data_IF_653453625036
#
_entry.id   IF_653453625036
#
_cell.length_a   1.000
_cell.length_b   1.000
_cell.length_c   1.000
_cell.angle_alpha   90.00
_cell.angle_beta   90.00
_cell.angle_gamma   90.00
#
_symmetry.space_group_name_H-M   'P 1'
#
loop_
_entity.id
_entity.type
_entity.pdbx_description
1 polymer ?
#
# COMPACT_ATOMS: atom_id res chain seq x y z
N UNK A 1 -6.08 41.37 -0.55
CA UNK A 1 -7.60 40.19 0.43
C UNK A 1 -7.21 39.99 1.33
N UNK A 2 -7.62 39.77 2.58
CA UNK A 2 -7.24 39.65 4.13
C UNK A 2 -8.67 38.15 3.87
N UNK A 3 -7.77 37.24 4.38
CA UNK A 3 -8.26 36.22 5.29
C UNK A 3 -8.40 35.45 6.60
N UNK A 4 -9.34 35.84 7.04
CA UNK A 4 -9.37 34.91 8.73
C UNK A 4 -10.09 33.82 9.03
N UNK A 5 -9.79 32.73 9.50
CA UNK A 5 -10.15 31.27 9.25
C UNK A 5 -10.91 30.90 10.74
N UNK A 6 -11.84 30.25 9.99
CA UNK A 6 -12.65 29.55 11.05
C UNK A 6 -13.05 28.09 10.46
N UNK A 7 -13.06 27.18 11.57
CA UNK A 7 -12.99 25.37 11.46
C UNK A 7 -14.02 25.03 10.49
N UNK A 8 -14.26 24.25 9.59
CA UNK A 8 -14.17 23.31 8.43
C UNK A 8 -13.81 22.52 7.64
N UNK A 9 -14.16 21.59 7.28
CA UNK A 9 -13.54 20.30 6.71
C UNK A 9 -12.67 20.36 5.51
N UNK A 10 -12.29 21.42 4.84
CA UNK A 10 -11.36 21.79 4.06
C UNK A 10 -10.13 23.14 4.10
N UNK A 11 -9.53 21.86 4.64
CA UNK A 11 -7.85 22.13 4.72
C UNK A 11 -7.05 23.48 4.46
N UNK A 12 -7.18 24.45 5.32
CA UNK A 12 -6.99 25.50 5.54
C UNK A 12 -6.04 25.62 7.30
N UNK A 13 -4.82 25.98 7.35
CA UNK A 13 -4.44 26.05 8.75
C UNK A 13 -3.62 27.50 8.81
N UNK A 14 -3.60 28.69 9.09
CA UNK A 14 -2.70 29.06 9.47
C UNK A 14 -3.83 29.80 11.06
N UNK A 15 -2.76 29.43 12.01
CA UNK A 15 -3.09 30.18 13.40
C UNK A 15 -2.27 31.23 14.39
N UNK A 16 -3.04 32.20 14.22
CA UNK A 16 -2.54 33.03 15.02
C UNK A 16 -3.72 34.41 14.85
N UNK A 17 -4.43 34.59 16.21
CA UNK A 17 -5.75 35.42 15.48
C UNK A 17 -5.20 37.30 14.64
N UNK A 18 -5.50 36.91 13.83
CA UNK A 18 -4.90 38.11 12.46
C UNK A 18 -5.53 38.05 11.09
N UNK A 19 -5.24 39.11 10.63
CA UNK A 19 -5.99 39.43 9.28
C UNK A 19 -4.50 39.26 8.81
N UNK A 20 -4.00 38.53 7.75
CA UNK A 20 -2.88 38.76 7.63
C UNK A 20 -2.61 39.15 5.62
N UNK A 21 -1.59 39.43 5.52
CA UNK A 21 -1.39 39.55 3.87
C UNK A 21 -0.42 38.30 3.14
N UNK A 22 -1.38 37.96 2.33
CA UNK A 22 -0.90 36.84 1.42
C UNK A 22 -0.01 37.51 0.37
N UNK A 23 1.13 36.60 0.08
CA UNK A 23 2.11 36.74 -0.62
C UNK A 23 1.82 36.99 -1.79
N UNK A 24 0.87 36.16 -2.13
CA UNK A 24 0.02 36.23 -3.70
C UNK A 24 -1.41 35.68 -3.75
N UNK A 25 -2.00 36.41 -4.53
CA UNK A 25 -3.70 36.72 -4.63
C UNK A 25 -4.38 35.29 -4.76
N UNK A 26 -4.80 34.62 -3.88
CA UNK A 26 -5.27 33.02 -3.99
C UNK A 26 -6.28 32.51 -3.16
N UNK A 27 -7.21 31.58 -3.41
CA UNK A 27 -8.59 31.31 -3.05
C UNK A 27 -8.14 29.81 -2.27
N UNK A 28 -6.48 29.19 -2.27
CA UNK A 28 -6.14 28.08 -2.23
C UNK A 28 -5.99 28.04 -0.56
N UNK A 29 -6.49 28.20 0.52
CA UNK A 29 -5.71 28.08 1.90
C UNK A 29 -4.89 26.98 2.12
N UNK A 30 -4.90 25.88 1.98
CA UNK A 30 -3.79 24.87 2.24
C UNK A 30 -2.59 25.69 1.42
N UNK A 31 -2.27 26.39 0.80
CA UNK A 31 -1.23 26.70 -0.14
C UNK A 31 0.11 27.49 0.80
N UNK A 32 -0.86 27.79 2.15
CA UNK A 32 -0.01 28.50 2.63
C UNK A 32 0.73 28.37 4.29
N UNK A 33 1.82 28.75 4.51
CA UNK A 33 1.50 28.12 6.33
C UNK A 33 1.95 29.46 6.90
N UNK A 34 2.04 29.68 7.93
CA UNK A 34 2.35 30.59 9.10
C UNK A 34 3.80 30.19 9.82
N UNK A 35 4.81 30.98 9.44
CA UNK A 35 5.94 30.71 9.52
C UNK A 35 6.75 31.70 10.68
N UNK A 36 7.01 32.01 11.78
CA UNK A 36 7.00 32.94 12.64
C UNK A 36 6.73 34.41 12.54
N UNK A 37 5.30 34.21 12.46
CA UNK A 37 4.36 35.20 12.43
C UNK A 37 4.26 36.04 10.68
N UNK A 38 4.86 35.07 10.27
CA UNK A 38 4.86 35.54 8.54
C UNK A 38 4.50 34.75 7.48
N UNK A 39 3.76 34.91 6.56
CA UNK A 39 2.31 33.44 5.96
C UNK A 39 3.49 33.58 4.77
N UNK A 40 4.16 32.37 4.73
CA UNK A 40 4.52 31.52 3.27
C UNK A 40 4.13 31.04 2.54
N UNK A 41 4.34 30.62 1.33
CA UNK A 41 3.78 30.27 0.40
C UNK A 41 4.73 28.49 0.09
N UNK A 42 4.04 27.38 0.51
CA UNK A 42 4.83 26.56 0.01
C UNK A 42 5.14 26.12 -1.46
N UNK A 43 3.87 26.76 -2.75
CA UNK A 43 4.18 26.29 -3.73
C UNK A 43 5.26 27.26 -4.63
N UNK A 44 6.04 28.35 -4.12
CA UNK A 44 6.78 29.29 -4.72
C UNK A 44 6.34 29.94 -5.48
N UNK A 45 5.39 30.89 -5.24
CA UNK A 45 4.62 32.14 -6.04
C UNK A 45 4.27 31.37 -7.23
N UNK A 46 4.04 30.23 -8.06
CA UNK A 46 2.63 29.61 -8.91
C UNK A 46 1.36 30.43 -8.84
N UNK A 47 1.03 30.30 -10.08
CA UNK A 47 -0.61 30.23 -9.84
C UNK A 47 -1.44 29.40 -9.47
N UNK A 48 -2.43 29.36 -9.43
CA UNK A 48 -3.47 28.87 -7.82
C UNK A 48 -3.67 27.46 -9.62
N UNK A 49 -3.63 27.27 -10.72
CA UNK A 49 -3.44 26.78 -11.29
C UNK A 49 -2.49 25.33 -11.17
N UNK A 50 -1.19 26.32 -11.65
CA UNK A 50 0.01 25.15 -11.10
C UNK A 50 0.13 24.73 -9.53
N UNK A 51 -0.69 25.23 -8.57
CA UNK A 51 -0.80 24.38 -6.96
C UNK A 51 -1.83 23.16 -7.57
N UNK A 52 -3.22 23.46 -8.04
CA UNK A 52 -4.04 22.63 -8.57
C UNK A 52 -3.34 21.49 -9.12
N UNK A 53 -1.90 21.62 -10.15
CA UNK A 53 -1.85 20.47 -11.03
C UNK A 53 -0.75 19.72 -10.24
N UNK A 54 0.23 20.36 -9.41
CA UNK A 54 1.17 19.88 -8.11
C UNK A 54 0.34 19.06 -7.10
N UNK A 55 -0.88 19.64 -6.63
CA UNK A 55 -1.71 18.55 -5.69
C UNK A 55 -2.13 17.55 -7.15
N UNK A 56 -2.70 17.37 -7.98
CA UNK A 56 -3.14 16.38 -8.62
C UNK A 56 -2.21 15.62 -9.13
N UNK A 57 -0.93 16.15 -9.38
CA UNK A 57 0.09 14.90 -9.23
C UNK A 57 0.92 14.25 -8.07
N UNK A 58 0.65 14.97 -7.39
CA UNK A 58 0.58 14.19 -5.82
C UNK A 58 -0.07 13.66 -5.54
N UNK A 59 -0.87 13.31 -5.26
CA UNK A 59 -2.52 12.75 -4.80
C UNK A 59 -2.21 11.41 -5.73
N UNK A 60 -2.15 11.29 -7.55
CA UNK A 60 -1.75 10.61 -8.55
C UNK A 60 -0.60 9.85 -7.89
N UNK A 61 0.85 10.12 -7.71
CA UNK A 61 2.01 9.44 -7.21
C UNK A 61 1.17 8.53 -5.60
N UNK A 62 0.77 9.29 -4.93
CA UNK A 62 0.45 8.72 -3.72
C UNK A 62 -0.52 7.42 -4.13
N UNK A 63 -1.58 7.87 -5.05
CA UNK A 63 -1.96 6.82 -4.67
C UNK A 63 -1.78 5.50 -5.78
N UNK A 64 -0.99 5.95 -6.40
CA UNK A 64 0.26 4.67 -7.04
C UNK A 64 0.63 3.71 -5.44
N UNK A 65 1.46 4.59 -4.91
CA UNK A 65 2.37 4.36 -4.23
C UNK A 65 1.39 3.20 -2.77
N UNK A 66 0.15 3.64 -2.66
CA UNK A 66 -0.75 2.89 -2.08
C UNK A 66 -0.79 1.83 -2.66
N UNK A 67 -0.93 1.55 -3.71
CA UNK A 67 -1.51 0.50 -4.85
C UNK A 67 -0.21 -0.70 -4.46
N UNK A 68 0.93 -0.24 -4.66
CA UNK A 68 2.21 -0.86 -4.76
C UNK A 68 2.45 -1.76 -3.34
N UNK A 69 2.37 -0.57 -2.33
CA UNK A 69 2.28 -1.30 -0.79
C UNK A 69 1.19 -1.93 -0.72
N UNK A 70 -0.06 -2.22 -0.88
CA UNK A 70 -1.16 -2.94 -0.78
C UNK A 70 -0.61 -4.37 -1.67
N UNK A 71 -0.28 -4.30 -2.86
CA UNK A 71 0.52 -5.51 -3.69
C UNK A 71 1.32 -6.31 -3.09
N UNK A 72 2.19 -5.54 -2.20
CA UNK A 72 3.41 -6.22 -1.58
C UNK A 72 2.78 -7.39 -0.68
N UNK A 73 2.11 -6.01 0.36
CA UNK A 73 1.58 -6.66 1.94
C UNK A 73 0.90 -8.11 1.31
N UNK A 74 -0.07 -8.30 0.31
CA UNK A 74 -0.96 -9.13 0.01
C UNK A 74 -0.01 -10.01 -0.45
N UNK A 75 1.33 -9.94 -1.48
CA UNK A 75 2.02 -10.79 -1.95
C UNK A 75 2.64 -11.15 -0.63
N UNK A 76 3.42 -11.24 0.49
CA UNK A 76 3.49 -11.50 1.47
C UNK A 76 2.40 -12.29 2.34
N UNK A 77 1.49 -12.05 2.88
CA UNK A 77 0.29 -12.73 3.16
C UNK A 77 0.39 -13.91 2.38
N UNK A 78 0.21 -14.12 1.24
CA UNK A 78 0.05 -15.53 0.23
C UNK A 78 0.96 -16.32 0.29
N UNK A 79 2.60 -15.70 0.65
CA UNK A 79 3.71 -16.33 1.07
C UNK A 79 3.49 -17.25 2.33
N UNK A 80 3.36 -16.23 3.41
CA UNK A 80 2.80 -17.00 4.41
C UNK A 80 1.69 -17.69 4.59
N UNK A 81 0.72 -17.84 4.23
CA UNK A 81 -0.08 -19.06 3.84
C UNK A 81 0.10 -20.29 3.58
N UNK A 82 0.74 -20.23 2.34
CA UNK A 82 1.62 -21.60 1.95
C UNK A 82 2.37 -21.70 2.37
N UNK A 83 3.31 -21.04 2.96
CA UNK A 83 4.55 -22.06 3.96
C UNK A 83 3.97 -22.56 5.18
N UNK A 84 2.91 -22.14 5.88
CA UNK A 84 1.85 -22.44 7.02
C UNK A 84 1.31 -23.73 6.33
N UNK A 85 0.66 -23.76 5.33
CA UNK A 85 0.14 -25.14 4.28
C UNK A 85 1.60 -25.96 4.14
N UNK A 86 2.72 -25.67 3.51
CA UNK A 86 3.60 -26.73 3.49
C UNK A 86 4.19 -27.08 4.62
N UNK A 87 4.41 -25.88 6.19
CA UNK A 87 4.77 -26.40 7.36
C UNK A 87 3.24 -27.96 7.82
N UNK A 88 2.30 -27.27 7.58
CA UNK A 88 1.03 -28.51 7.74
C UNK A 88 1.18 -29.96 7.35
N UNK A 89 2.27 -30.56 6.10
CA UNK A 89 2.51 -31.51 5.56
C UNK A 89 4.02 -31.74 6.07
N UNK A 90 4.36 -31.14 6.81
CA UNK A 90 5.58 -31.68 7.51
C UNK A 90 5.59 -33.33 8.80
N UNK A 91 4.65 -33.66 9.58
CA UNK A 91 3.97 -34.79 9.74
C UNK A 91 3.56 -35.74 8.96
N UNK A 92 3.22 -35.19 7.29
CA UNK A 92 3.44 -36.57 6.30
C UNK A 92 4.66 -37.13 6.03
N UNK A 93 5.68 -36.39 5.77
CA UNK A 93 6.99 -36.40 5.41
C UNK A 93 7.49 -37.28 6.32
N UNK A 94 7.75 -36.81 7.96
CA UNK A 94 8.03 -37.83 8.97
C UNK A 94 7.65 -39.25 8.31
N UNK A 95 6.05 -39.43 8.55
CA UNK A 95 5.13 -40.82 8.41
C UNK A 95 5.45 -41.45 7.12
N UNK A 96 6.07 -40.81 6.08
CA UNK A 96 6.66 -41.41 4.86
C UNK A 96 8.01 -42.05 4.95
N UNK A 97 8.72 -41.26 5.30
CA UNK A 97 10.38 -41.44 5.60
C UNK A 97 10.21 -42.77 6.50
N UNK A 98 9.63 -43.24 7.44
CA UNK A 98 9.39 -44.08 8.18
C UNK A 98 8.62 -45.38 7.70
N UNK A 99 7.46 -45.23 6.81
CA UNK A 99 7.20 -46.05 6.14
C UNK A 99 7.70 -46.94 4.64
N UNK A 100 8.83 -45.59 4.06
CA UNK A 100 10.05 -45.65 3.42
C UNK A 100 11.27 -46.85 3.45
N UNK A 101 11.35 -46.57 4.80
CA UNK A 101 12.38 -47.20 5.60
C UNK A 101 12.17 -48.56 6.06
N UNK A 102 10.86 -48.85 6.14
CA UNK A 102 9.86 -50.24 6.86
C UNK A 102 10.33 -51.08 5.60
N UNK A 103 9.71 -50.75 4.33
CA UNK A 103 8.43 -51.39 3.41
C UNK A 103 8.93 -51.34 2.23
N UNK A 104 10.37 -50.43 1.95
CA UNK A 104 10.86 -50.14 0.88
C UNK A 104 9.88 -49.53 -0.32
N UNK A 105 9.08 -48.68 0.42
CA UNK A 105 8.00 -47.74 -0.24
C UNK A 105 8.70 -46.68 -0.98
N UNK A 106 8.33 -45.24 -1.78
CA UNK A 106 8.42 -44.26 -2.43
C UNK A 106 7.04 -43.12 -2.37
N UNK A 107 6.99 -43.56 -0.60
CA UNK A 107 5.73 -42.65 -0.28
C UNK A 107 6.42 -41.18 0.08
N UNK A 108 7.47 -40.93 0.10
CA UNK A 108 7.90 -39.52 -0.01
C UNK A 108 7.72 -38.32 -0.77
N UNK A 109 7.88 -39.10 -2.07
CA UNK A 109 7.99 -38.40 -3.18
C UNK A 109 6.56 -37.83 -3.38
N UNK A 110 5.64 -38.56 -3.16
CA UNK A 110 4.24 -38.24 -3.29
C UNK A 110 3.76 -36.76 -1.93
N UNK A 111 4.34 -37.12 -1.08
CA UNK A 111 4.52 -35.60 -0.60
C UNK A 111 5.01 -34.34 -0.51
N UNK A 112 6.05 -34.60 -1.29
CA UNK A 112 6.80 -33.56 -2.10
C UNK A 112 6.34 -32.82 -3.32
N UNK A 113 5.65 -33.84 -3.82
CA UNK A 113 4.52 -33.33 -4.91
C UNK A 113 3.69 -31.95 -4.33
N UNK A 114 2.62 -32.88 -3.30
CA UNK A 114 1.95 -32.14 -2.68
C UNK A 114 2.48 -30.50 -2.33
N UNK A 115 3.83 -30.72 -1.78
CA UNK A 115 4.28 -29.48 -1.15
C UNK A 115 4.45 -28.66 -2.37
N UNK A 116 5.03 -28.99 -3.86
CA UNK A 116 5.11 -28.49 -5.05
C UNK A 116 4.15 -28.11 -5.60
N UNK A 117 3.15 -28.53 -5.55
CA UNK A 117 1.87 -28.34 -5.98
C UNK A 117 1.08 -26.82 -4.87
N UNK A 118 1.34 -26.59 -3.55
CA UNK A 118 1.04 -25.68 -3.06
C UNK A 118 2.47 -24.39 -3.59
N UNK A 119 3.28 -24.46 -3.35
CA UNK A 119 4.48 -23.90 -4.10
C UNK A 119 4.32 -22.89 -5.60
N UNK A 120 3.56 -23.90 -6.35
CA UNK A 120 3.20 -23.33 -7.70
C UNK A 120 2.15 -22.75 -7.40
N UNK A 121 1.11 -23.21 -6.86
CA UNK A 121 -0.28 -22.36 -6.64
C UNK A 121 -0.18 -20.88 -5.71
N UNK A 122 0.93 -20.80 -4.60
CA UNK A 122 1.84 -19.22 -4.67
C UNK A 122 1.93 -18.59 -5.12
N UNK A 123 2.95 -18.69 -6.24
CA UNK A 123 3.60 -18.26 -7.22
C UNK A 123 2.64 -18.48 -8.12
N UNK A 124 1.23 -18.22 -8.79
CA UNK A 124 0.79 -18.37 -9.53
C UNK A 124 -0.43 -17.19 -8.77
N UNK A 125 -0.85 -17.25 -7.21
CA UNK A 125 -1.92 -16.70 -6.62
C UNK A 125 -0.88 -15.13 -6.70
N UNK A 126 0.37 -14.90 -6.72
CA UNK A 126 1.34 -13.84 -6.66
C UNK A 126 1.31 -13.33 -7.78
N UNK A 127 1.54 -14.02 -8.72
CA UNK A 127 1.21 -13.27 -10.10
C UNK A 127 0.55 -12.99 -10.28
N UNK A 128 -0.94 -13.06 -9.86
CA UNK A 128 -2.51 -12.39 -10.41
C UNK A 128 -2.63 -11.51 -9.30
N UNK A 129 -1.93 -11.25 -8.00
CA UNK A 129 -2.17 -9.94 -7.04
C UNK A 129 -1.51 -8.98 -8.55
N UNK A 130 0.13 -9.49 -8.58
CA UNK A 130 0.78 -8.72 -9.39
C UNK A 130 -0.15 -7.73 -10.30
N UNK A 131 -0.71 -8.44 -10.71
CA UNK A 131 -1.45 -8.00 -12.09
C UNK A 131 -2.95 -7.30 -11.48
N UNK A 132 -3.26 -6.79 -10.62
CA UNK A 132 -4.78 -6.50 -9.90
C UNK A 132 -4.42 -4.61 -10.56
N UNK A 133 -5.47 -3.84 -10.72
CA UNK A 133 -5.22 -2.47 -10.54
C UNK A 133 -5.57 -1.63 -9.59
N UNK A 134 -6.62 -1.99 -8.69
CA UNK A 134 -7.27 -1.44 -7.82
C UNK A 134 -7.15 -1.97 -6.43
N UNK A 135 -7.16 -0.95 -5.46
CA UNK A 135 -7.03 -1.18 -3.77
C UNK A 135 -8.13 -2.12 -3.82
N UNK A 136 -9.21 -2.02 -4.60
CA UNK A 136 -10.86 -3.05 -4.27
C UNK A 136 -10.03 -4.62 -4.16
N UNK A 137 -9.69 -4.63 -5.37
CA UNK A 137 -9.02 -5.99 -5.91
C UNK A 137 -8.44 -6.46 -5.28
N UNK A 138 -7.26 -6.29 -4.84
CA UNK A 138 -6.16 -6.39 -3.91
C UNK A 138 -6.65 -7.00 -2.65
N UNK A 139 -7.93 -6.23 -1.60
CA UNK A 139 -8.38 -6.25 -0.78
C UNK A 139 -9.24 -7.39 -0.91
N UNK A 140 -9.99 -7.66 -1.71
CA UNK A 140 -10.87 -8.60 -2.69
C UNK A 140 -9.77 -10.49 -2.63
N UNK A 141 -9.24 -10.03 -2.94
CA UNK A 141 -8.40 -11.44 -3.35
C UNK A 141 -7.95 -12.06 -2.33
N UNK A 142 -8.45 -13.20 -2.37
CA UNK A 142 -8.52 -14.62 -1.16
C UNK A 142 -7.54 -15.98 -2.24
N UNK A 143 -7.42 -16.20 -0.88
CA UNK A 143 -6.16 -17.51 -1.13
C UNK A 143 -6.09 -18.46 -0.44
#
# INVERSE_FOLDING_TARGET
MRISFPHGPDHGVIAAEGDFDLPVASILGHRFHLVDGTVVDRYGNVSDGEVKEIDARAAEARRAADLETARAARIQAVKREAGERIAALDWKVTRARERDLLNGSSTVDAVYGEREIIRQASNQAEAVVAGLNTLEEIRGFSW
#
